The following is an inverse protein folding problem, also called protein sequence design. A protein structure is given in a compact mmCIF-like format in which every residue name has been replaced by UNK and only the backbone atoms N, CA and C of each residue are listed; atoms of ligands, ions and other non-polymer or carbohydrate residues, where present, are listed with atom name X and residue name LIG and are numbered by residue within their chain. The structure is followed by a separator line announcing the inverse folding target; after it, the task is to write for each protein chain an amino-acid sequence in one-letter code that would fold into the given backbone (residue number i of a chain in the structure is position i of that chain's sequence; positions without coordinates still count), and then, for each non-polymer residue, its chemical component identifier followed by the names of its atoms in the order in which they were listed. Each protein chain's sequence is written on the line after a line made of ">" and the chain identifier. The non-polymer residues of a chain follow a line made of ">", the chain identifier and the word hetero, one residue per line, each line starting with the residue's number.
data_IF_578359401964
#
_entry.id   IF_578359401964
#
_cell.length_a   1.000
_cell.length_b   1.000
_cell.length_c   1.000
_cell.angle_alpha   90.00
_cell.angle_beta   90.00
_cell.angle_gamma   90.00
#
_symmetry.space_group_name_H-M   'P 1'
#
loop_
_entity.id
_entity.type
_entity.pdbx_description
1 polymer ?
#
# COMPACT_ATOMS: atom_id res chain seq x y z
N UNK A 1 8.90 -8.61 -5.22
CA UNK A 1 8.28 -9.21 -3.44
C UNK A 1 9.12 -7.17 -3.25
N UNK A 2 9.78 -7.09 -2.92
CA UNK A 2 9.95 -5.68 -2.41
C UNK A 2 9.16 -4.53 -2.97
N UNK A 3 9.10 -4.29 -4.20
CA UNK A 3 7.56 -2.96 -4.45
C UNK A 3 6.56 -3.52 -4.03
N UNK A 4 6.28 -4.69 -4.11
CA UNK A 4 4.52 -5.35 -3.12
C UNK A 4 5.07 -4.60 -1.80
N UNK A 5 5.91 -5.07 -1.07
CA UNK A 5 5.66 -4.80 0.38
C UNK A 5 6.08 -3.64 0.51
N UNK A 6 6.77 -2.76 -0.43
CA UNK A 6 6.56 -0.95 -0.35
C UNK A 6 5.69 -0.06 -0.42
N UNK A 7 5.07 -0.79 -1.33
CA UNK A 7 3.30 -0.22 -1.75
C UNK A 7 2.61 -0.50 -0.70
N UNK A 8 2.28 -1.96 -0.04
CA UNK A 8 1.79 -2.03 1.45
C UNK A 8 1.99 -1.08 2.61
N UNK A 9 3.37 -0.79 2.18
CA UNK A 9 4.32 0.42 3.73
C UNK A 9 3.16 1.56 3.56
N UNK A 10 3.54 1.76 1.70
CA UNK A 10 3.13 3.56 1.54
C UNK A 10 1.87 3.45 1.34
N UNK A 11 0.56 2.59 0.73
CA UNK A 11 -0.81 2.40 0.87
C UNK A 11 -1.11 2.66 2.60
N UNK A 12 -0.71 1.84 3.46
CA UNK A 12 -1.48 2.11 4.95
C UNK A 12 -0.74 3.84 5.41
N UNK A 13 0.33 4.21 5.32
CA UNK A 13 0.52 5.45 5.84
C UNK A 13 -0.80 6.24 4.73
N UNK A 14 -0.65 6.41 3.55
CA UNK A 14 -1.34 7.08 2.70
C UNK A 14 -3.02 6.65 3.65
N UNK A 15 -3.25 5.49 3.09
CA UNK A 15 -4.71 5.68 4.45
C UNK A 15 -4.93 5.76 5.93
N UNK A 16 -3.87 5.34 6.54
CA UNK A 16 -3.93 5.20 7.52
C UNK A 16 -4.20 6.94 8.44
N UNK A 17 -2.93 7.52 8.11
CA UNK A 17 -2.94 8.53 8.41
C UNK A 17 -3.70 9.95 7.65
N UNK A 18 -3.95 9.84 6.26
CA UNK A 18 -4.55 10.89 5.73
C UNK A 18 -5.63 10.01 5.32
N UNK A 19 -5.94 9.18 5.17
CA UNK A 19 -7.16 8.75 4.77
C UNK A 19 -7.41 8.63 3.02
N UNK A 20 -6.42 8.64 2.52
CA UNK A 20 -6.02 8.71 0.97
C UNK A 20 -6.35 7.15 0.85
N UNK A 21 -7.34 6.58 -0.45
CA UNK A 21 -7.38 5.35 -0.73
C UNK A 21 -6.61 5.19 -2.16
N UNK A 22 -6.56 4.40 -2.43
CA UNK A 22 -6.05 3.73 -3.57
C UNK A 22 -6.84 3.05 -4.94
N UNK A 23 -6.89 3.67 -6.00
CA UNK A 23 -7.67 3.80 -6.94
C UNK A 23 -6.92 2.00 -8.19
N UNK A 24 -5.95 2.53 -8.16
CA UNK A 24 -5.01 0.87 -8.41
C UNK A 24 -3.49 0.84 -8.72
N UNK A 25 -2.83 -0.07 -8.87
CA UNK A 25 -1.37 0.25 -8.50
C UNK A 25 -1.04 -0.74 -10.54
N UNK A 26 0.61 -0.78 -10.34
CA UNK A 26 0.84 -2.00 -11.74
C UNK A 26 2.54 -1.73 -10.78
N UNK A 27 3.18 -3.24 -10.23
CA UNK A 27 4.52 -3.16 -10.19
C UNK A 27 5.39 -3.78 -10.89
N UNK A 28 6.57 -3.54 -11.05
CA UNK A 28 7.24 -4.28 -11.88
C UNK A 28 8.71 -4.14 -11.38
N UNK A 29 9.58 -5.43 -11.74
CA UNK A 29 11.19 -5.50 -10.84
C UNK A 29 11.89 -4.17 -11.09
N UNK A 30 11.80 -2.92 -11.37
CA UNK A 30 12.09 -2.38 -11.58
C UNK A 30 11.97 -0.49 -11.43
N UNK A 31 10.40 -0.80 -10.84
CA UNK A 31 9.47 0.39 -10.63
C UNK A 31 7.82 0.07 -10.22
N UNK A 32 7.94 0.85 -9.12
CA UNK A 32 6.04 0.88 -8.54
C UNK A 32 5.41 2.17 -8.93
N UNK A 33 4.43 2.04 -9.36
CA UNK A 33 3.09 2.93 -9.79
C UNK A 33 2.09 2.58 -8.70
N UNK A 34 1.45 4.00 -8.27
CA UNK A 34 -0.10 3.70 -7.66
C UNK A 34 -0.64 5.02 -7.64
N UNK A 35 -1.70 4.62 -7.92
CA UNK A 35 -3.10 5.61 -8.31
C UNK A 35 -3.41 5.88 -7.06
N UNK A 36 -3.45 7.38 -6.49
CA UNK A 36 -4.44 7.59 -5.15
C UNK A 36 -5.71 8.36 -5.43
N UNK A 37 -6.88 8.30 -4.75
CA UNK A 37 -8.08 8.95 -5.04
C UNK A 37 -7.62 10.24 -3.40
N UNK A 38 -7.35 11.39 -4.22
CA UNK A 38 -7.17 12.73 -3.66
C UNK A 38 -8.60 13.52 -4.46
N UNK A 39 -9.53 13.50 -3.19
CA UNK A 39 -10.34 14.71 -3.43
C UNK A 39 -9.59 16.05 -3.95
N UNK A 40 -9.17 16.99 -3.32
CA UNK A 40 -7.83 17.54 -3.86
C UNK A 40 -6.32 17.17 -3.55
N UNK A 41 -5.87 17.14 -5.08
CA UNK A 41 -4.38 16.98 -5.26
C UNK A 41 -3.58 17.87 -4.04
N UNK A 42 -2.85 16.89 -2.80
CA UNK A 42 -2.37 17.90 -2.07
C UNK A 42 -0.89 16.98 -2.34
N UNK A 43 0.52 17.80 -2.29
CA UNK A 43 1.85 17.44 -2.93
C UNK A 43 2.34 17.32 -1.40
N UNK A 44 2.47 17.97 0.07
CA UNK A 44 2.86 18.06 0.68
C UNK A 44 2.30 16.88 1.40
N UNK A 45 0.85 16.32 1.87
CA UNK A 45 0.67 15.06 2.23
C UNK A 45 1.34 13.81 1.46
N UNK A 46 1.43 13.89 0.25
CA UNK A 46 2.00 13.08 -0.63
C UNK A 46 3.71 12.57 -0.61
N UNK A 47 4.20 13.55 -0.28
CA UNK A 47 5.63 14.08 0.23
C UNK A 47 5.62 13.41 1.62
N UNK A 48 5.22 14.15 2.56
CA UNK A 48 4.91 13.33 4.24
C UNK A 48 4.22 11.75 4.14
N UNK A 49 3.80 11.44 2.94
CA UNK A 49 3.17 10.03 3.34
C UNK A 49 4.68 8.82 2.37
N UNK A 50 5.77 9.33 1.82
CA UNK A 50 6.94 9.27 1.38
C UNK A 50 8.05 8.76 2.54
N UNK A 51 7.62 10.08 3.75
CA UNK A 51 9.17 10.15 4.80
C UNK A 51 8.38 9.77 5.54
N UNK A 52 7.17 9.01 6.10
CA UNK A 52 6.08 8.40 7.20
C UNK A 52 6.41 7.09 6.85
N UNK A 53 6.34 6.42 5.34
CA UNK A 53 6.38 5.52 5.11
C UNK A 53 8.40 4.37 5.29
N UNK A 54 8.79 5.82 4.65
CA UNK A 54 10.57 5.18 5.00
C UNK A 54 10.72 5.25 6.50
N UNK A 55 10.10 5.95 7.29
CA UNK A 55 10.28 5.91 9.08
C UNK A 55 9.99 4.30 9.11
N UNK A 56 8.67 4.06 8.91
CA UNK A 56 8.56 2.33 8.77
C UNK A 56 9.31 1.67 8.22
N UNK A 57 9.80 2.00 6.90
CA UNK A 57 10.45 0.77 6.70
C UNK A 57 12.03 0.54 7.78
N UNK A 58 12.21 1.98 8.05
CA UNK A 58 13.90 2.18 9.01
C UNK A 58 13.41 1.16 10.63
N UNK A 59 11.76 1.07 10.75
CA UNK A 59 12.01 0.18 11.83
C UNK A 59 12.29 -1.60 11.64
N UNK A 60 11.94 -1.96 10.52
CA UNK A 60 12.72 -3.63 9.97
C UNK A 60 11.38 -4.09 10.74
N UNK A 61 9.88 -3.67 10.70
CA UNK A 61 8.93 -4.41 10.74
C UNK A 61 8.68 -5.99 10.55
N UNK A 62 8.92 -6.87 11.02
CA UNK A 62 8.50 -8.35 10.47
C UNK A 62 6.99 -8.21 9.34
N UNK A 63 7.05 -8.84 8.48
CA UNK A 63 6.03 -9.50 7.01
C UNK A 63 5.06 -10.57 7.84
N UNK A 64 3.85 -11.01 7.77
CA UNK A 64 3.90 -12.08 8.24
C UNK A 64 2.09 -11.89 7.24
N UNK A 65 2.19 -13.35 7.40
CA UNK A 65 0.86 -14.30 6.49
C UNK A 65 -0.35 -14.52 7.31
N UNK A 66 -1.52 -14.37 7.46
CA UNK A 66 -2.63 -15.30 7.68
C UNK A 66 -3.53 -15.31 6.80
N UNK A 67 -4.82 -16.24 7.45
CA UNK A 67 -6.10 -16.79 6.90
C UNK A 67 -6.63 -16.74 7.02
N UNK A 68 -8.16 -15.60 7.04
CA UNK A 68 -9.21 -15.65 7.37
C UNK A 68 -10.81 -16.23 6.62
N UNK A 69 -11.38 -16.31 7.17
CA UNK A 69 -12.93 -16.51 6.71
C UNK A 69 -13.47 -14.72 5.79
N UNK A 70 -13.77 -15.16 4.47
CA UNK A 70 -14.05 -13.74 3.77
C UNK A 70 -15.07 -12.94 4.50
N UNK A 71 -15.98 -13.44 4.89
CA UNK A 71 -17.01 -12.62 5.68
C UNK A 71 -16.37 -12.12 6.76
N UNK A 72 -15.48 -12.87 7.34
CA UNK A 72 -14.86 -11.73 8.80
C UNK A 72 -14.25 -11.20 8.29
N UNK A 73 -13.18 -11.18 7.23
CA UNK A 73 -12.58 -9.71 6.50
C UNK A 73 -13.18 -8.93 5.82
N UNK A 74 -14.58 -9.06 4.95
CA UNK A 74 -15.10 -8.20 4.53
C UNK A 74 -16.11 -7.66 5.71
N UNK A 75 -16.14 -7.86 6.58
CA UNK A 75 -16.75 -7.01 7.99
C UNK A 75 -15.55 -6.16 7.98
N UNK A 76 -14.20 -5.95 8.33
CA UNK A 76 -12.76 -5.05 7.97
C UNK A 76 -12.75 -4.32 6.80
N UNK A 77 -13.28 -3.28 6.78
CA UNK A 77 -13.21 -2.27 5.81
C UNK A 77 -11.33 -1.71 5.28
N UNK A 78 -11.27 -1.72 6.76
CA UNK A 78 -9.75 -1.24 6.55
C UNK A 78 -8.33 -2.18 6.25
N UNK A 79 -8.89 -3.44 6.20
CA UNK A 79 -8.44 -4.27 5.44
C UNK A 79 -8.14 -4.22 4.33
N UNK A 80 -8.96 -3.46 3.27
CA UNK A 80 -9.27 -3.14 2.13
C UNK A 80 -8.57 -1.43 1.53
N UNK A 81 -7.36 -1.36 0.92
CA UNK A 81 -7.20 -0.19 0.46
C UNK A 81 -7.92 0.66 -0.33
N UNK A 82 -8.18 -0.41 -1.73
CA UNK A 82 -8.56 -0.12 -2.56
C UNK A 82 -10.15 0.79 -2.23
N UNK A 83 -10.83 1.79 -3.27
CA UNK A 83 -11.74 2.40 -3.50
C UNK A 83 -12.78 1.60 -4.11
N UNK A 84 -12.35 1.06 -4.78
CA UNK A 84 -13.32 -0.06 -5.45
C UNK A 84 -13.53 -1.53 -4.98
N UNK A 85 -14.61 -1.61 -4.72
CA UNK A 85 -15.00 -3.03 -3.98
C UNK A 85 -14.21 -4.26 -4.35
N UNK A 86 -14.25 -5.45 -3.34
CA UNK A 86 -12.90 -6.10 -3.71
C UNK A 86 -13.78 -7.33 -4.34
N UNK A 87 -13.56 -7.77 -5.88
CA UNK A 87 -14.27 -8.68 -6.16
C UNK A 87 -14.15 -10.17 -6.50
N UNK A 88 -13.31 -10.55 -5.91
CA UNK A 88 -12.73 -11.66 -5.40
C UNK A 88 -13.76 -12.47 -4.63
N UNK A 89 -14.27 -13.83 -5.06
CA UNK A 89 -14.94 -14.64 -4.19
C UNK A 89 -14.55 -16.21 -3.79
N UNK A 90 -13.52 -15.75 -2.80
CA UNK A 90 -13.06 -17.25 -2.45
C UNK A 90 -13.24 -17.15 -0.72
N UNK A 91 -13.55 -18.46 -0.21
CA UNK A 91 -14.06 -18.53 1.27
C UNK A 91 -13.11 -18.22 2.00
N UNK A 92 -11.55 -18.24 1.85
CA UNK A 92 -11.05 -17.51 2.62
C UNK A 92 -10.08 -16.10 2.07
N UNK A 93 -9.45 -15.54 2.78
CA UNK A 93 -8.50 -14.42 2.38
C UNK A 93 -7.31 -13.92 2.84
N UNK A 94 -6.39 -14.32 2.39
CA UNK A 94 -5.12 -14.11 2.69
C UNK A 94 -4.82 -12.74 3.32
N UNK A 95 -4.44 -12.38 4.44
CA UNK A 95 -4.04 -11.13 5.23
C UNK A 95 -2.47 -11.15 5.22
N UNK A 96 -1.95 -10.16 4.48
CA UNK A 96 -0.58 -9.56 4.99
C UNK A 96 -0.62 -8.41 5.93
N UNK A 97 0.11 -8.60 7.17
CA UNK A 97 -0.02 -8.04 8.68
C UNK A 97 2.08 -7.05 8.19
N UNK A 98 1.65 -6.29 8.08
CA UNK A 98 3.77 -5.65 8.47
C UNK A 98 3.04 -5.27 10.25
N UNK A 99 3.90 -6.16 10.72
CA UNK A 99 3.19 -6.27 12.43
C UNK A 99 3.74 -5.07 13.31
N UNK A 100 2.43 -4.71 13.96
CA UNK A 100 2.23 -3.20 14.54
C UNK A 100 2.12 -1.77 13.72
N UNK A 101 1.67 -2.15 12.19
CA UNK A 101 1.82 -1.01 11.55
C UNK A 101 0.29 -1.10 10.54
N UNK A 102 -0.10 -2.06 9.82
CA UNK A 102 -0.91 -2.27 9.10
C UNK A 102 -1.60 -3.45 8.15
N UNK A 103 -2.65 -3.80 8.45
CA UNK A 103 -2.77 -5.64 7.71
C UNK A 103 -3.25 -5.35 6.43
N UNK A 104 -3.03 -5.60 5.76
CA UNK A 104 -3.98 -5.99 3.90
C UNK A 104 -4.49 -7.18 3.35
N UNK A 105 -5.52 -7.67 2.46
CA UNK A 105 -5.76 -8.67 2.39
C UNK A 105 -5.13 -8.44 0.65
N UNK A 106 -4.06 -9.61 0.51
CA UNK A 106 -3.34 -9.08 -0.61
C UNK A 106 -3.07 -10.89 -0.87
N UNK A 107 -3.01 -11.23 -2.16
CA UNK A 107 -2.55 -12.39 -3.11
C UNK A 107 -1.29 -12.74 -3.26
N UNK A 108 -0.53 -11.49 -3.40
CA UNK A 108 0.68 -11.49 -3.87
C UNK A 108 1.68 -11.79 -2.89
N UNK A 109 3.40 -12.00 -3.21
CA UNK A 109 4.08 -11.77 -2.74
C UNK A 109 5.10 -11.00 -1.95
N UNK A 110 5.20 -11.31 -1.08
CA UNK A 110 6.03 -9.90 0.30
C UNK A 110 7.12 -10.69 0.71
N UNK A 111 8.37 -9.40 1.15
CA UNK A 111 9.32 -10.18 1.62
C UNK A 111 8.98 -9.99 3.23
N UNK A 112 9.85 -11.31 3.59
CA UNK A 112 9.68 -11.20 5.42
C UNK A 112 9.87 -10.39 6.53
N UNK A 113 10.72 -9.14 5.62
CA UNK A 113 10.64 -7.74 6.68
C UNK A 113 11.04 -6.94 5.54
N UNK A 114 11.13 -5.51 6.62
CA UNK A 114 11.03 -4.11 6.14
C UNK A 114 12.50 -3.75 5.54
N UNK A 115 13.43 -4.08 6.04
CA UNK A 115 14.52 -3.90 5.70
C UNK A 115 15.12 -4.53 3.87
N UNK A 116 14.23 -5.35 3.25
CA UNK A 116 14.21 -6.02 2.37
C UNK A 116 13.94 -5.28 1.32
N UNK A 117 13.10 -4.52 1.34
CA UNK A 117 12.38 -3.21 0.47
C UNK A 117 13.60 -2.28 0.32
N UNK A 118 14.80 -1.59 1.13
CA UNK A 118 15.52 -0.28 0.53
C UNK A 118 14.40 0.72 0.71
N UNK A 119 14.70 2.29 0.38
CA UNK A 119 14.27 3.42 0.70
C UNK A 119 13.42 3.70 -0.52
N UNK A 120 12.00 3.75 -0.55
CA UNK A 120 11.08 4.17 -1.60
C UNK A 120 11.54 6.19 -1.74
N UNK A 121 11.95 6.17 -3.19
CA UNK A 121 11.74 6.82 -3.67
C UNK A 121 11.05 7.60 -4.73
N UNK A 122 10.09 8.52 -4.63
CA UNK A 122 9.52 9.20 -5.11
C UNK A 122 9.77 9.73 -6.45
N UNK A 123 9.57 9.49 -8.02
CA UNK A 123 10.22 9.62 -9.00
C UNK A 123 9.56 10.69 -9.51
N UNK A 124 8.16 10.49 -10.21
CA UNK A 124 7.19 10.86 -11.06
C UNK A 124 6.11 11.08 -10.36
N UNK A 125 5.06 12.65 -10.48
CA UNK A 125 4.02 12.46 -10.55
C UNK A 125 2.73 12.66 -11.70
N UNK A 126 1.73 12.28 -11.83
CA UNK A 126 1.09 12.65 -13.26
C UNK A 126 -0.22 12.85 -12.62
N UNK A 127 -1.19 13.95 -13.16
CA UNK A 127 -2.18 13.96 -13.48
C UNK A 127 -2.90 13.09 -14.10
N UNK A 128 -4.14 12.21 -13.23
CA UNK A 128 -5.11 11.62 -13.97
C UNK A 128 -6.76 11.72 -14.09
N UNK A 129 -6.69 12.87 -13.49
CA UNK A 129 -8.35 13.30 -13.31
C UNK A 129 -8.11 14.36 -12.10
N UNK A 130 -9.32 14.98 -11.73
CA UNK A 130 -9.90 16.01 -11.14
C UNK A 130 -9.81 15.27 -9.45
N UNK A 131 -9.82 13.77 -9.03
CA UNK A 131 -9.30 13.22 -7.80
C UNK A 131 -8.61 12.42 -7.95
N UNK A 132 -8.02 12.14 -9.20
CA UNK A 132 -6.66 10.73 -9.18
C UNK A 132 -5.17 11.71 -9.40
N UNK A 133 -4.52 11.32 -8.65
CA UNK A 133 -2.95 11.26 -8.51
C UNK A 133 -2.30 9.88 -8.86
N UNK A 134 -1.42 9.58 -9.84
CA UNK A 134 -0.81 8.28 -10.14
C UNK A 134 0.44 9.33 -9.80
N UNK A 135 1.42 8.11 -9.03
CA UNK A 135 2.56 8.44 -8.78
C UNK A 135 3.74 6.90 -8.75
N UNK A 136 4.70 7.65 -9.24
CA UNK A 136 5.81 6.33 -9.56
C UNK A 136 6.98 6.31 -8.43
N UNK A 137 7.52 5.45 -8.15
CA UNK A 137 8.80 5.37 -7.48
C UNK A 137 9.05 4.26 -7.30
N UNK A 138 10.58 4.48 -7.11
CA UNK A 138 11.80 3.18 -7.14
C UNK A 138 12.34 3.33 -5.41
N UNK A 139 13.24 1.89 -5.42
CA UNK A 139 13.36 1.58 -4.07
C UNK A 139 15.09 1.32 -4.17
N UNK A 140 15.76 2.29 -3.17
CA UNK A 140 17.09 2.39 -3.66
C UNK A 140 17.92 1.58 -2.30
#
# INVERSE_FOLDING_TARGET
>A
MRYHTATHVLTGVMFNDFHVRVTGNQLTPDKGRVDFAFEQFDRDVLEEGFRRANAIVAQDLAVRVSFVPAARARAQAELFKLETAFRHDLPELRLVEIVGFDTQADGGCHVATLSEIGRLVLTKTENKGKANRRVYFVLE
#
